data_IF_976494584461
#
_entry.id   IF_976494584461
#
_cell.length_a   1.000
_cell.length_b   1.000
_cell.length_c   1.000
_cell.angle_alpha   90.00
_cell.angle_beta   90.00
_cell.angle_gamma   90.00
#
_symmetry.space_group_name_H-M   'P 1'
#
loop_
_entity.id
_entity.type
_entity.pdbx_description
1 polymer ?
#
# COMPACT_ATOMS: atom_id res chain seq x y z
N UNK A 1 54.13 2.29 -2.14
CA UNK A 1 52.74 1.67 -2.84
C UNK A 1 51.87 2.09 -1.80
N UNK A 2 50.98 3.12 -1.98
CA UNK A 2 50.10 3.70 -1.18
C UNK A 2 48.73 3.55 -1.54
N UNK A 3 48.07 2.78 -0.54
CA UNK A 3 46.37 2.13 -1.01
C UNK A 3 45.64 3.61 -0.92
N UNK A 4 45.20 3.79 -1.43
CA UNK A 4 44.54 5.22 -1.60
C UNK A 4 42.89 4.05 -1.50
N UNK A 5 42.25 4.00 -0.81
CA UNK A 5 40.99 3.92 0.02
C UNK A 5 40.49 4.75 -0.68
N UNK A 6 39.08 4.33 -1.09
CA UNK A 6 37.82 5.45 -2.24
C UNK A 6 37.29 5.94 -0.99
N UNK A 7 37.72 7.17 -0.36
CA UNK A 7 37.30 8.23 0.74
C UNK A 7 35.23 8.17 0.41
N UNK A 8 34.82 7.32 0.71
CA UNK A 8 33.19 7.32 0.33
C UNK A 8 32.88 8.61 1.24
N UNK A 9 32.62 9.57 0.38
CA UNK A 9 31.76 10.77 0.43
C UNK A 9 30.60 10.52 1.06
N UNK A 10 30.79 10.83 2.48
CA UNK A 10 29.64 10.80 3.45
C UNK A 10 28.63 11.57 3.21
N UNK A 11 27.37 11.25 2.61
CA UNK A 11 26.16 12.58 1.92
C UNK A 11 25.85 13.45 2.95
N UNK A 12 25.50 14.41 2.98
CA UNK A 12 25.31 15.59 4.63
C UNK A 12 24.45 15.16 5.27
N UNK A 13 24.66 14.51 6.66
CA UNK A 13 24.00 13.80 7.32
C UNK A 13 22.68 14.70 7.61
N UNK A 14 22.43 16.16 6.79
CA UNK A 14 21.00 16.83 7.15
C UNK A 14 20.08 16.54 6.16
N UNK A 15 20.83 16.29 4.59
CA UNK A 15 19.75 15.70 4.15
C UNK A 15 18.86 15.02 4.03
N UNK A 16 19.11 13.70 5.34
CA UNK A 16 18.33 12.88 5.59
C UNK A 16 16.89 12.70 5.60
N UNK A 17 17.08 13.52 6.75
CA UNK A 17 15.49 13.85 7.95
C UNK A 17 14.65 14.39 6.42
N UNK A 18 14.62 15.44 6.34
CA UNK A 18 13.62 16.05 5.01
C UNK A 18 13.14 15.28 3.95
N UNK A 19 14.04 14.45 3.34
CA UNK A 19 13.85 13.24 2.68
C UNK A 19 13.04 12.25 3.25
N UNK A 20 13.26 11.85 4.20
CA UNK A 20 12.59 11.10 4.78
C UNK A 20 11.03 11.94 5.16
N UNK A 21 10.56 12.95 5.32
CA UNK A 21 9.26 13.34 5.40
C UNK A 21 8.52 13.28 4.33
N UNK A 22 9.66 14.04 3.42
CA UNK A 22 9.06 13.78 1.85
C UNK A 22 8.21 12.39 1.62
N UNK A 23 8.61 11.61 1.55
CA UNK A 23 8.25 10.46 1.08
C UNK A 23 7.13 10.00 2.40
N UNK A 24 7.08 10.36 3.14
CA UNK A 24 6.18 9.57 4.82
C UNK A 24 4.61 10.40 3.75
N UNK A 25 4.95 11.75 3.82
CA UNK A 25 3.57 12.93 3.22
C UNK A 25 3.58 12.17 1.88
N UNK A 26 4.82 12.13 1.02
CA UNK A 26 4.27 11.61 -0.90
C UNK A 26 3.06 10.03 -0.49
N UNK A 27 3.71 8.91 0.76
CA UNK A 27 2.60 8.29 1.21
C UNK A 27 1.37 8.67 2.04
N UNK A 28 1.52 9.69 2.68
CA UNK A 28 0.03 9.94 3.28
C UNK A 28 -0.71 10.55 2.91
N UNK A 29 -0.22 11.02 1.54
CA UNK A 29 -1.11 12.06 0.54
C UNK A 29 -1.74 10.70 -0.88
N UNK A 30 -1.15 9.36 -1.01
CA UNK A 30 -1.49 8.75 -2.28
C UNK A 30 -2.55 7.84 -1.55
N UNK A 31 -2.02 7.59 -0.10
CA UNK A 31 -3.36 6.83 0.51
C UNK A 31 -4.05 7.26 1.02
N UNK A 32 -3.98 8.29 1.34
CA UNK A 32 -5.50 9.15 2.29
C UNK A 32 -6.83 8.65 1.81
N UNK A 33 -7.21 8.36 0.23
CA UNK A 33 -8.79 8.05 -0.02
C UNK A 33 -8.52 6.65 0.10
N UNK A 34 -7.97 5.76 -0.35
CA UNK A 34 -7.93 4.90 -0.36
C UNK A 34 -7.86 3.94 1.85
N UNK A 35 -7.20 4.75 2.28
CA UNK A 35 -7.93 4.66 4.39
C UNK A 35 -9.09 4.74 3.91
N UNK A 36 -9.82 6.02 4.15
CA UNK A 36 -11.06 6.64 4.27
C UNK A 36 -12.09 5.82 3.86
N UNK A 37 -11.52 4.92 2.45
CA UNK A 37 -12.78 4.31 2.03
C UNK A 37 -12.69 2.95 2.82
N UNK A 38 -11.22 2.42 3.06
CA UNK A 38 -11.29 1.09 4.03
C UNK A 38 -11.82 0.94 5.24
N UNK A 39 -11.50 2.35 5.72
CA UNK A 39 -12.56 2.63 7.04
C UNK A 39 -14.00 2.95 7.10
N UNK A 40 -14.19 3.46 6.03
CA UNK A 40 -16.09 3.59 5.52
C UNK A 40 -16.73 1.90 6.03
N UNK A 41 -15.56 1.38 4.89
CA UNK A 41 -16.16 -0.18 4.64
C UNK A 41 -15.83 -0.84 5.94
N UNK A 42 -14.79 -0.75 6.68
CA UNK A 42 -15.00 -1.37 7.87
C UNK A 42 -16.15 -1.00 8.92
N UNK A 43 -16.78 0.23 8.56
CA UNK A 43 -17.54 0.78 9.47
C UNK A 43 -19.10 0.10 9.43
N UNK A 44 -19.36 -0.29 7.90
CA UNK A 44 -20.22 -1.06 7.04
C UNK A 44 -20.20 -2.38 7.74
N UNK A 45 -18.98 -3.08 7.91
CA UNK A 45 -18.68 -4.66 8.29
C UNK A 45 -19.64 -5.38 8.91
N UNK A 46 -20.13 -4.87 10.26
CA UNK A 46 -20.68 -5.40 10.85
C UNK A 46 -22.34 -5.36 10.38
N UNK A 47 -22.53 -4.65 10.05
CA UNK A 47 -24.40 -4.42 9.04
C UNK A 47 -24.31 -5.47 7.50
N UNK A 48 -23.17 -5.52 7.22
CA UNK A 48 -23.05 -6.41 6.25
C UNK A 48 -23.46 -8.18 6.62
N UNK A 49 -22.97 -7.94 8.08
CA UNK A 49 -22.37 -9.64 8.49
C UNK A 49 -23.86 -10.04 9.10
N UNK A 50 -24.94 -8.97 10.07
CA UNK A 50 -26.25 -8.76 10.22
C UNK A 50 -27.28 -9.28 9.14
N UNK A 51 -27.23 -8.75 7.87
CA UNK A 51 -27.83 -8.94 6.59
C UNK A 51 -27.47 -10.44 6.64
N UNK A 52 -26.27 -10.64 6.08
CA UNK A 52 -26.11 -12.22 6.00
C UNK A 52 -26.33 -12.91 6.83
N UNK A 53 -26.08 -13.02 8.36
CA UNK A 53 -27.11 -14.52 8.90
C UNK A 53 -27.88 -14.08 8.68
N UNK A 54 -29.07 -13.27 8.58
CA UNK A 54 -30.87 -13.05 8.30
C UNK A 54 -30.54 -13.39 6.74
N UNK A 55 -29.93 -13.85 5.99
CA UNK A 55 -29.96 -14.52 4.59
C UNK A 55 -30.93 -13.30 3.87
N UNK A 56 -30.37 -12.42 3.94
CA UNK A 56 -30.96 -10.94 3.16
C UNK A 56 -29.72 -11.01 1.92
N UNK A 57 -28.78 -11.71 1.68
CA UNK A 57 -27.82 -11.52 0.86
C UNK A 57 -27.81 -12.33 0.44
N UNK A 58 -27.49 -12.81 -0.76
CA UNK A 58 -26.38 -13.67 -1.64
C UNK A 58 -25.23 -13.60 -1.09
N UNK A 59 -25.22 -14.97 -1.11
CA UNK A 59 -23.59 -15.33 -0.16
C UNK A 59 -22.24 -14.78 -1.47
N UNK A 60 -22.62 -14.87 -2.38
CA UNK A 60 -21.63 -14.40 -3.83
C UNK A 60 -21.29 -12.86 -3.03
N UNK A 61 -22.06 -11.53 -2.88
CA UNK A 61 -21.99 -10.12 -2.36
C UNK A 61 -21.50 -10.25 -1.40
N UNK A 62 -21.29 -10.93 -0.26
CA UNK A 62 -20.61 -10.83 0.93
C UNK A 62 -18.91 -11.42 0.76
N UNK A 63 -18.30 -12.13 -0.14
CA UNK A 63 -17.38 -12.13 -0.50
C UNK A 63 -16.74 -10.80 -1.48
N UNK A 64 -17.59 -10.57 -2.36
CA UNK A 64 -17.32 -9.37 -2.74
C UNK A 64 -16.92 -8.15 -2.20
N UNK A 65 -17.60 -7.91 -1.09
CA UNK A 65 -17.69 -6.76 -0.15
C UNK A 65 -16.28 -6.92 1.15
N UNK A 66 -16.03 -8.40 1.26
CA UNK A 66 -15.20 -8.51 2.42
C UNK A 66 -13.80 -8.72 1.78
N UNK A 67 -13.36 -9.46 0.83
CA UNK A 67 -12.40 -9.93 0.45
C UNK A 67 -11.54 -8.46 0.09
N UNK A 68 -11.83 -7.25 -0.65
CA UNK A 68 -11.62 -6.03 -0.76
C UNK A 68 -11.13 -5.47 0.39
N UNK A 69 -11.59 -5.16 1.70
CA UNK A 69 -11.78 -4.76 3.14
C UNK A 69 -10.38 -5.43 3.67
N UNK A 70 -10.59 -7.23 3.86
CA UNK A 70 -9.73 -7.29 4.01
C UNK A 70 -8.05 -7.38 3.30
N UNK A 71 -7.90 -7.80 2.11
CA UNK A 71 -6.86 -7.47 1.32
C UNK A 71 -5.97 -6.15 0.85
N UNK A 72 -7.24 -5.04 1.39
CA UNK A 72 -7.08 -3.61 1.49
C UNK A 72 -6.21 -3.28 2.84
N UNK A 73 -6.81 -3.77 3.67
CA UNK A 73 -6.01 -3.17 5.15
C UNK A 73 -4.83 -4.08 4.70
N UNK A 74 -5.01 -5.10 4.94
CA UNK A 74 -3.39 -6.03 4.37
C UNK A 74 -2.51 -5.65 3.79
N UNK A 75 -2.76 -5.02 2.61
CA UNK A 75 -1.80 -4.08 1.23
C UNK A 75 -0.85 -3.07 2.17
N UNK A 76 -1.91 -2.16 2.82
CA UNK A 76 -1.88 -1.26 3.97
C UNK A 76 -0.69 -1.11 4.82
N UNK A 77 -0.88 -2.71 5.62
CA UNK A 77 0.14 -2.87 6.41
C UNK A 77 1.71 -3.20 5.75
N UNK A 78 1.60 -3.76 4.25
CA UNK A 78 2.68 -3.77 3.55
C UNK A 78 3.40 -2.21 3.55
N UNK A 79 2.15 -1.71 3.17
CA UNK A 79 2.91 -0.31 2.61
C UNK A 79 3.84 0.25 4.22
N UNK A 80 3.39 0.38 5.33
CA UNK A 80 3.56 0.81 6.63
C UNK A 80 4.90 0.02 7.11
N UNK A 81 4.68 -1.46 6.60
CA UNK A 81 6.59 -1.85 7.50
C UNK A 81 7.58 -1.55 6.18
N UNK A 82 6.86 -1.71 4.37
CA UNK A 82 8.52 -0.77 3.66
C UNK A 82 8.24 0.67 4.56
N UNK A 83 7.66 1.36 4.30
CA UNK A 83 8.02 2.73 5.06
C UNK A 83 9.13 2.89 6.41
N UNK A 84 8.68 2.13 7.13
CA UNK A 84 8.97 1.59 8.81
C UNK A 84 10.98 0.80 8.34
N UNK A 85 10.71 0.00 7.17
CA UNK A 85 11.69 -0.22 6.85
C UNK A 85 13.01 1.19 6.52
N UNK A 86 12.27 1.76 5.71
CA UNK A 86 13.44 3.37 5.11
C UNK A 86 13.77 4.17 6.05
N UNK A 87 12.96 4.25 7.18
CA UNK A 87 12.95 4.79 8.45
C UNK A 87 13.82 4.42 9.42
N UNK A 88 13.63 3.11 9.46
CA UNK A 88 14.32 2.46 10.49
C UNK A 88 16.05 2.66 10.15
N UNK A 89 16.37 2.94 11.25
CA UNK A 89 18.06 3.49 11.19
C UNK A 89 18.87 1.58 11.26
N UNK A 90 18.48 0.50 11.86
CA UNK A 90 18.85 -0.75 11.83
C UNK A 90 18.08 -1.99 10.90
N UNK A 91 18.80 -2.51 10.42
CA UNK A 91 17.78 -3.62 9.74
C UNK A 91 17.01 -4.85 11.01
N UNK A 92 15.66 -4.47 10.61
CA UNK A 92 14.95 -5.75 11.43
C UNK A 92 14.98 -6.32 10.18
N UNK A 93 15.16 -7.47 10.97
CA UNK A 93 14.70 -9.16 10.42
C UNK A 93 12.94 -9.30 10.49
N UNK A 94 13.02 -8.51 9.38
CA UNK A 94 11.37 -8.40 9.00
C UNK A 94 12.17 -9.79 7.98
N UNK A 95 10.31 -10.85 8.37
CA UNK A 95 10.19 -11.80 7.24
C UNK A 95 9.63 -10.99 5.64
N UNK A 96 10.59 -11.05 4.89
CA UNK A 96 10.74 -10.40 3.08
C UNK A 96 9.21 -11.13 2.98
N UNK A 97 8.74 -12.50 2.67
CA UNK A 97 7.95 -13.36 2.24
C UNK A 97 6.81 -12.32 2.72
N UNK A 98 6.50 -12.17 3.92
CA UNK A 98 5.03 -11.70 4.50
C UNK A 98 5.27 -10.37 4.36
N UNK A 99 6.21 -9.55 4.23
CA UNK A 99 6.29 -7.90 3.41
C UNK A 99 5.54 -8.17 1.91
N UNK A 100 6.30 -8.69 0.94
CA UNK A 100 5.66 -9.21 -0.37
C UNK A 100 4.35 -9.80 -0.15
N UNK A 101 4.03 -10.73 0.63
CA UNK A 101 2.32 -10.88 0.13
C UNK A 101 1.64 -10.33 0.67
N UNK A 102 1.39 -8.70 1.44
CA UNK A 102 1.17 -8.17 1.96
C UNK A 102 0.85 -7.06 1.17
N UNK A 103 2.15 -6.74 0.17
CA UNK A 103 2.22 -5.93 -0.86
C UNK A 103 1.13 -6.35 -1.93
N UNK A 104 1.47 -7.70 -1.87
CA UNK A 104 0.58 -8.26 -3.35
C UNK A 104 -0.78 -8.45 -3.52
N UNK A 105 -1.56 -8.54 -1.72
CA UNK A 105 -2.69 -8.24 -1.28
C UNK A 105 -3.33 -7.12 -1.85
N UNK A 106 -2.46 -5.93 -1.67
CA UNK A 106 -2.98 -4.81 -2.02
C UNK A 106 -3.01 -4.22 -3.30
N UNK A 107 -1.90 -4.78 -4.47
CA UNK A 107 -1.51 -4.71 -5.63
C UNK A 107 -3.22 -5.65 -6.53
N UNK A 108 -3.22 -6.88 -5.87
CA UNK A 108 -4.37 -7.41 -6.41
C UNK A 108 -5.60 -6.99 -6.31
N UNK A 109 -6.04 -6.08 -5.01
CA UNK A 109 -7.23 -5.42 -4.68
C UNK A 109 -6.95 -4.35 -6.04
N UNK A 110 -6.49 -3.73 -5.54
CA UNK A 110 -6.09 -2.49 -6.73
C UNK A 110 -6.21 -3.01 -8.34
N UNK A 111 -5.74 -3.97 -8.86
CA UNK A 111 -6.39 -4.64 -10.53
C UNK A 111 -7.53 -5.13 -10.40
N UNK A 112 -8.24 -5.55 -9.27
CA UNK A 112 -9.01 -6.00 -9.77
C UNK A 112 -10.50 -5.22 -9.51
N UNK A 113 -10.37 -4.12 -9.01
CA UNK A 113 -10.93 -2.56 -9.22
C UNK A 113 -10.71 -2.25 -10.55
N UNK A 114 -9.81 -1.97 -10.84
CA UNK A 114 -9.43 -1.39 -12.07
C UNK A 114 -10.31 -2.18 -13.19
N UNK A 115 -10.22 -3.36 -13.00
CA UNK A 115 -11.10 -4.24 -13.89
C UNK A 115 -12.25 -4.20 -13.85
N UNK A 116 -12.62 -4.39 -12.79
CA UNK A 116 -14.44 -3.91 -12.31
C UNK A 116 -14.67 -2.29 -13.34
N UNK A 117 -13.90 -0.98 -12.95
CA UNK A 117 -14.34 -0.18 -13.06
C UNK A 117 -13.98 0.02 -14.97
N UNK A 118 -12.95 -0.78 -15.28
CA UNK A 118 -12.74 -0.70 -16.32
C UNK A 118 -14.23 -1.44 -17.32
N UNK A 119 -14.95 -2.56 -16.68
CA UNK A 119 -15.79 -3.05 -17.51
C UNK A 119 -17.01 -2.05 -17.49
N UNK A 120 -17.23 -1.63 -16.32
CA UNK A 120 -18.59 -0.40 -16.17
C UNK A 120 -18.09 1.22 -16.09
N UNK A 121 -17.99 1.59 -17.25
CA UNK A 121 -17.12 2.95 -17.48
C UNK A 121 -18.46 3.92 -17.23
N UNK A 122 -18.17 4.81 -16.49
CA UNK A 122 -19.35 5.84 -16.31
C UNK A 122 -18.25 7.41 -16.54
N UNK A 123 -18.16 8.28 -17.05
CA UNK A 123 -17.45 9.50 -17.04
C UNK A 123 -17.37 9.78 -16.04
N UNK A 124 -17.70 9.81 -14.93
CA UNK A 124 -17.29 10.14 -13.55
C UNK A 124 -15.97 8.91 -12.95
N UNK A 125 -16.10 8.06 -13.02
CA UNK A 125 -15.22 7.09 -12.73
C UNK A 125 -13.43 7.22 -12.55
N UNK A 126 -13.17 7.70 -14.25
CA UNK A 126 -11.71 8.47 -14.37
C UNK A 126 -11.26 9.03 -13.47
N UNK A 127 -11.80 10.15 -12.61
CA UNK A 127 -11.20 10.69 -11.54
C UNK A 127 -10.93 9.73 -10.10
N UNK A 128 -11.75 8.55 -9.71
CA UNK A 128 -11.87 7.39 -8.66
C UNK A 128 -10.94 7.22 -9.13
N UNK A 129 -10.39 6.21 -10.21
CA UNK A 129 -9.94 5.38 -10.66
C UNK A 129 -8.48 5.45 -10.34
N UNK A 130 -7.95 6.98 -11.32
CA UNK A 130 -6.53 7.76 -10.66
C UNK A 130 -6.00 7.46 -9.11
N UNK A 131 -6.91 8.31 -8.66
CA UNK A 131 -7.31 8.36 -7.13
C UNK A 131 -7.00 7.60 -6.36
N UNK A 132 -8.17 6.67 -6.79
CA UNK A 132 -7.82 4.62 -5.25
C UNK A 132 -7.06 3.96 -6.09
N UNK A 133 -6.44 3.73 -7.60
CA UNK A 133 -5.54 2.66 -8.08
C UNK A 133 -4.13 3.36 -8.65
N UNK A 134 -3.77 4.24 -9.26
CA UNK A 134 -2.76 4.26 -9.88
C UNK A 134 -2.03 5.36 -9.03
N UNK A 135 -2.85 6.51 -8.17
CA UNK A 135 -1.92 6.74 -7.14
C UNK A 135 -1.09 5.73 -6.01
N UNK A 136 -1.79 5.13 -5.20
CA UNK A 136 -1.28 3.75 -4.69
C UNK A 136 -0.11 3.25 -5.31
N UNK A 137 -0.82 2.43 -6.68
CA UNK A 137 0.02 1.76 -7.12
C UNK A 137 1.66 2.39 -7.60
N UNK A 138 1.38 3.40 -8.04
CA UNK A 138 2.86 4.28 -8.04
C UNK A 138 3.73 4.49 -6.89
N UNK A 139 2.87 4.85 -6.17
CA UNK A 139 3.84 5.52 -4.51
C UNK A 139 4.00 4.17 -3.78
N UNK A 140 3.43 2.70 -4.19
CA UNK A 140 3.92 0.96 -3.77
C UNK A 140 5.18 0.81 -4.66
N UNK A 141 5.50 0.89 -5.64
CA UNK A 141 6.55 0.85 -7.00
C UNK A 141 7.41 1.90 -6.37
N UNK A 142 7.08 3.46 -6.24
CA UNK A 142 8.50 4.03 -5.78
C UNK A 142 9.04 3.38 -4.55
N UNK A 143 7.99 3.29 -3.36
CA UNK A 143 8.64 2.67 -2.27
C UNK A 143 9.72 1.36 -2.22
N UNK A 144 9.00 0.31 -3.27
CA UNK A 144 9.45 -0.54 -3.68
C UNK A 144 10.84 -0.59 -3.94
N UNK A 145 11.04 0.30 -4.96
CA UNK A 145 11.73 0.56 -5.81
C UNK A 145 13.28 1.27 -4.41
N UNK A 146 12.91 2.40 -3.65
CA UNK A 146 13.59 2.66 -2.99
C UNK A 146 13.92 1.68 -1.81
N UNK A 147 13.26 0.87 -1.25
CA UNK A 147 13.65 -0.28 0.06
C UNK A 147 14.40 -0.80 -0.83
N UNK A 148 14.79 -1.67 -2.21
CA UNK A 148 14.94 -2.65 -2.96
C UNK A 148 16.28 -3.21 -2.50
N UNK A 149 17.14 -2.48 -2.01
CA UNK A 149 18.56 -2.68 -1.65
C UNK A 149 18.78 -3.53 -0.27
N UNK A 150 17.45 -3.20 0.61
CA UNK A 150 16.99 -3.72 2.15
C UNK A 150 16.28 -4.83 1.97
N UNK A 151 15.00 -5.01 0.89
CA UNK A 151 14.53 -6.03 0.77
C UNK A 151 15.21 -7.23 0.21
N UNK A 152 16.03 -7.07 -0.81
CA UNK A 152 16.71 -7.95 -1.63
C UNK A 152 17.88 -8.28 -1.22
N UNK A 153 18.83 -7.52 -0.56
CA UNK A 153 19.87 -8.29 0.08
C UNK A 153 19.58 -8.83 1.75
#
# INVERSE_FOLDING_TARGET
MTDDAPVERDAPASARPRYIWAIVLETALCFALPCVALTVGLFYLPLLLVGFVRGGYASGLFYWLIAPIVLGWSGLAGVARVLWLLCARRPTSLRRWLTLLTLACGVTVSLVLWVWIARHPTSEDWGWLIAMVFLPLACTAHLVYLARRRLFA
#
